data_IF_009199013202
#
_entry.id   IF_009199013202
#
_cell.length_a   1.000
_cell.length_b   1.000
_cell.length_c   1.000
_cell.angle_alpha   90.00
_cell.angle_beta   90.00
_cell.angle_gamma   90.00
#
_symmetry.space_group_name_H-M   'P 1'
#
loop_
_entity.id
_entity.type
_entity.pdbx_description
1 polymer ?
#
# COMPACT_ATOMS: atom_id res chain seq x y z
N UNK A 1 0.61 -3.12 -7.61
CA UNK A 1 0.18 -4.34 -7.76
C UNK A 1 -1.61 -4.27 -8.15
N UNK A 2 -1.63 -4.87 -9.36
CA UNK A 2 -3.42 -4.96 -8.71
C UNK A 2 -3.73 -5.99 -7.61
N UNK A 3 -4.30 -5.42 -6.70
CA UNK A 3 -5.26 -5.88 -5.69
C UNK A 3 -5.80 -7.57 -5.75
N UNK A 4 -6.20 -7.95 -7.23
CA UNK A 4 -6.26 -9.17 -7.86
C UNK A 4 -5.43 -9.76 -7.32
N UNK A 5 -4.14 -9.85 -7.93
CA UNK A 5 -2.04 -10.07 -7.84
C UNK A 5 -1.95 -10.83 -6.46
N UNK A 6 -2.38 -9.81 -5.69
CA UNK A 6 -1.69 -9.91 -4.49
C UNK A 6 -1.90 -11.43 -3.39
N UNK A 7 -3.90 -10.84 -3.83
CA UNK A 7 -4.62 -11.70 -3.18
C UNK A 7 -4.51 -13.25 -3.60
N UNK A 8 -4.57 -13.41 -4.86
CA UNK A 8 -4.24 -14.75 -5.64
C UNK A 8 -2.48 -15.22 -5.11
N UNK A 9 -1.71 -14.62 -5.57
CA UNK A 9 -0.85 -15.03 -4.82
C UNK A 9 -0.48 -15.14 -3.68
N UNK A 10 -0.92 -14.18 -2.59
CA UNK A 10 -1.10 -15.24 -1.05
C UNK A 10 -1.89 -16.62 -1.28
N UNK A 11 -3.01 -16.47 -1.55
CA UNK A 11 -3.72 -17.83 -1.55
C UNK A 11 -2.66 -19.11 -2.11
N UNK A 12 -1.97 -18.78 -3.43
CA UNK A 12 -1.27 -20.09 -3.72
C UNK A 12 -0.32 -20.14 -2.91
N UNK A 13 0.44 -19.07 -2.25
CA UNK A 13 1.86 -19.10 -1.18
C UNK A 13 0.98 -20.68 0.09
N UNK A 14 -0.47 -19.89 0.44
CA UNK A 14 -0.80 -20.76 1.86
C UNK A 14 -1.05 -22.25 1.08
N UNK A 15 -1.70 -22.70 0.14
CA UNK A 15 -1.63 -23.77 -0.58
C UNK A 15 -0.45 -24.03 -0.72
N UNK A 16 0.43 -23.90 -1.23
CA UNK A 16 2.00 -24.23 -1.34
C UNK A 16 2.84 -25.17 -0.04
N UNK A 17 2.41 -24.13 1.04
CA UNK A 17 2.34 -24.14 2.33
C UNK A 17 1.79 -25.26 2.65
N UNK A 18 0.86 -25.64 2.75
CA UNK A 18 0.10 -27.11 3.20
C UNK A 18 0.81 -27.97 2.40
N UNK A 19 0.98 -27.86 0.99
CA UNK A 19 1.51 -29.29 0.23
C UNK A 19 2.79 -29.40 0.83
N UNK A 20 3.47 -28.47 1.22
CA UNK A 20 5.14 -29.19 1.62
C UNK A 20 4.85 -29.79 2.77
N UNK A 21 3.98 -29.47 3.58
CA UNK A 21 3.62 -30.11 5.31
C UNK A 21 3.52 -31.47 4.63
N UNK A 22 3.14 -31.82 3.62
CA UNK A 22 3.08 -33.58 3.09
C UNK A 22 3.86 -33.63 2.26
N UNK A 23 4.29 -35.34 2.53
CA UNK A 23 5.57 -35.83 1.66
C UNK A 23 5.92 -35.61 0.28
N UNK A 24 3.95 -34.99 -0.41
CA UNK A 24 4.12 -34.82 -1.79
C UNK A 24 4.67 -33.99 -2.47
N UNK A 25 5.46 -33.21 -1.55
CA UNK A 25 6.72 -32.23 -2.39
C UNK A 25 7.82 -31.93 -1.54
N UNK A 26 8.86 -32.08 -2.15
CA UNK A 26 10.30 -32.15 -1.13
C UNK A 26 11.13 -30.59 -2.03
N UNK A 27 10.23 -30.06 -1.24
CA UNK A 27 10.81 -28.48 -1.37
C UNK A 27 12.43 -28.10 -0.59
N UNK A 28 13.20 -28.35 -1.57
CA UNK A 28 14.34 -28.36 -0.68
C UNK A 28 14.62 -26.65 -0.03
N UNK A 29 15.10 -26.55 0.92
CA UNK A 29 15.64 -25.25 1.56
C UNK A 29 16.15 -24.03 0.98
N UNK A 30 17.05 -24.88 0.00
CA UNK A 30 17.17 -23.62 -1.12
C UNK A 30 15.84 -23.25 -2.06
N UNK A 31 15.36 -23.92 -2.50
CA UNK A 31 13.82 -22.96 -3.34
C UNK A 31 13.24 -22.16 -1.95
N UNK A 32 13.31 -22.58 -1.28
CA UNK A 32 12.26 -21.85 -0.11
C UNK A 32 13.23 -20.16 -0.16
N UNK A 33 14.83 -20.52 -0.05
CA UNK A 33 15.01 -19.07 0.16
C UNK A 33 15.50 -18.17 -1.21
N UNK A 34 14.65 -18.95 -2.29
CA UNK A 34 15.26 -18.18 -3.85
C UNK A 34 13.72 -17.58 -3.67
N UNK A 35 12.30 -18.39 -3.15
CA UNK A 35 11.02 -17.57 -2.93
C UNK A 35 11.01 -17.12 -2.11
N UNK A 36 11.53 -16.72 -0.88
CA UNK A 36 11.79 -15.97 0.21
C UNK A 36 12.60 -14.37 -0.52
N UNK A 37 13.30 -14.31 -1.16
CA UNK A 37 14.21 -13.31 -1.64
C UNK A 37 13.10 -12.55 -2.97
N UNK A 38 12.29 -13.61 -3.32
CA UNK A 38 11.44 -12.91 -4.81
C UNK A 38 10.44 -12.26 -3.82
N UNK A 39 9.60 -12.78 -3.16
CA UNK A 39 9.10 -11.95 -2.35
C UNK A 39 9.49 -11.15 -1.69
N UNK A 40 10.27 -11.16 -0.85
CA UNK A 40 11.20 -9.56 -0.81
C UNK A 40 10.91 -8.77 -1.59
N UNK A 41 11.82 -8.61 -2.87
CA UNK A 41 11.68 -7.66 -3.77
C UNK A 41 10.36 -7.30 -4.24
N UNK A 42 9.45 -7.89 -4.10
CA UNK A 42 7.91 -7.44 -4.55
C UNK A 42 7.61 -6.60 -3.20
N UNK A 43 7.85 -7.09 -2.49
CA UNK A 43 6.70 -6.14 -0.77
C UNK A 43 7.75 -4.87 -0.73
N UNK A 44 9.14 -4.88 -0.48
CA UNK A 44 10.10 -3.24 -0.75
C UNK A 44 10.03 -2.80 -1.80
N UNK A 45 9.45 -3.14 -3.58
CA UNK A 45 8.43 -2.67 -4.24
C UNK A 45 7.22 -1.65 -4.12
N UNK A 46 6.77 -2.52 -2.65
CA UNK A 46 4.95 -2.37 -2.68
C UNK A 46 5.36 -0.72 -1.33
N UNK A 47 6.56 -1.34 -0.60
CA UNK A 47 7.29 -0.44 0.34
C UNK A 47 7.85 0.55 -0.56
N UNK A 48 8.28 0.98 -1.38
CA UNK A 48 8.91 2.05 -2.31
C UNK A 48 7.80 3.06 -3.07
N UNK A 49 6.74 1.95 -3.40
CA UNK A 49 5.90 3.04 -3.79
C UNK A 49 4.76 3.64 -2.65
N UNK A 50 4.62 3.00 -1.39
CA UNK A 50 3.83 3.62 -0.18
C UNK A 50 4.77 5.05 -0.29
N UNK A 51 5.89 4.66 0.44
CA UNK A 51 6.94 5.87 0.75
C UNK A 51 7.08 7.17 -0.32
N UNK A 52 7.05 6.77 -1.53
CA UNK A 52 7.12 7.72 -2.96
C UNK A 52 5.92 8.47 -2.78
N UNK A 53 4.16 7.68 -2.80
CA UNK A 53 3.40 8.59 -2.68
C UNK A 53 3.20 9.44 -1.32
N UNK A 54 3.53 9.19 -0.42
CA UNK A 54 3.43 9.66 0.82
C UNK A 54 4.24 10.85 0.69
N UNK A 55 5.53 11.35 0.00
CA UNK A 55 6.38 12.00 0.24
C UNK A 55 6.05 13.24 -1.18
N UNK A 56 5.13 12.46 -2.12
CA UNK A 56 4.92 13.37 -3.17
C UNK A 56 3.82 14.23 -2.93
N UNK A 57 2.48 13.27 -2.46
CA UNK A 57 1.62 14.04 -1.54
C UNK A 57 1.51 15.17 -0.81
N UNK A 58 2.61 14.67 0.18
CA UNK A 58 3.47 15.91 1.08
C UNK A 58 3.12 17.14 0.18
N UNK A 59 4.45 17.28 -0.85
CA UNK A 59 5.00 18.25 -1.90
C UNK A 59 3.44 18.83 -3.41
N UNK A 60 2.19 18.42 -2.68
CA UNK A 60 1.80 18.34 -3.60
C UNK A 60 1.93 18.27 -5.58
N UNK A 61 2.71 17.29 -5.69
CA UNK A 61 3.21 16.47 -6.79
C UNK A 61 2.91 15.69 -7.56
N UNK A 62 2.35 15.40 -8.79
CA UNK A 62 1.35 14.35 -9.36
C UNK A 62 3.13 13.36 -9.53
N UNK A 63 2.17 12.18 -9.51
CA UNK A 63 3.22 10.97 -9.64
C UNK A 63 3.28 10.81 -10.80
N UNK A 64 4.96 11.03 -10.53
CA UNK A 64 5.49 11.06 -12.38
C UNK A 64 6.01 9.42 -12.52
N UNK A 65 5.81 9.52 -14.06
CA UNK A 65 6.92 8.57 -14.56
C UNK A 65 7.64 7.47 -14.10
N UNK A 66 8.00 8.49 -13.56
CA UNK A 66 9.47 7.30 -12.73
C UNK A 66 8.68 6.29 -11.80
N UNK A 67 8.05 6.32 -11.61
CA UNK A 67 7.58 5.15 -10.21
C UNK A 67 7.21 3.94 -11.14
N UNK A 68 6.65 4.60 -12.43
CA UNK A 68 6.39 3.15 -13.25
C UNK A 68 7.47 2.55 -14.01
N UNK A 69 8.61 3.34 -13.96
CA UNK A 69 9.94 2.77 -14.51
C UNK A 69 10.97 1.46 -13.54
N UNK A 70 10.50 2.00 -11.94
CA UNK A 70 11.16 0.82 -11.34
C UNK A 70 10.65 -0.20 -10.91
N UNK A 71 8.99 -0.45 -11.35
CA UNK A 71 8.51 -1.60 -11.53
C UNK A 71 9.01 -2.86 -11.98
N UNK A 72 8.87 -2.77 -13.31
CA UNK A 72 9.54 -3.83 -14.15
C UNK A 72 10.71 -4.39 -13.80
N UNK A 73 11.45 -3.08 -13.24
CA UNK A 73 13.07 -3.64 -12.51
C UNK A 73 13.09 -4.80 -11.25
N UNK A 74 11.54 -4.49 -10.25
CA UNK A 74 11.81 -5.00 -9.32
C UNK A 74 11.14 -6.30 -9.43
N UNK A 75 10.22 -6.37 -10.52
CA UNK A 75 9.58 -7.60 -10.98
C UNK A 75 10.43 -8.81 -11.93
N UNK A 76 11.63 -8.20 -12.83
CA UNK A 76 12.62 -9.04 -13.48
C UNK A 76 13.42 -8.86 -12.51
N UNK A 77 13.65 -8.77 -11.26
CA UNK A 77 14.49 -9.17 -9.61
C UNK A 77 14.09 -10.54 -9.21
N UNK A 78 12.43 -10.21 -8.96
CA UNK A 78 11.88 -11.28 -8.45
C UNK A 78 11.81 -12.56 -9.40
N UNK A 79 11.56 -12.05 -10.41
CA UNK A 79 11.77 -13.54 -11.56
C UNK A 79 13.16 -14.35 -11.61
N UNK A 80 14.17 -13.54 -12.40
CA UNK A 80 15.16 -13.73 -11.91
C UNK A 80 16.03 -14.59 -10.66
N UNK A 81 15.46 -14.04 -9.45
CA UNK A 81 15.47 -15.31 -8.19
C UNK A 81 14.94 -16.02 -8.08
N UNK A 82 13.83 -16.32 -9.29
CA UNK A 82 13.28 -17.54 -9.14
C UNK A 82 13.49 -18.56 -10.39
N UNK A 83 14.09 -17.62 -10.97
CA UNK A 83 14.72 -18.70 -12.27
C UNK A 83 16.15 -18.96 -12.33
N UNK A 84 16.32 -18.39 -12.41
CA UNK A 84 18.14 -18.37 -12.13
C UNK A 84 18.70 -18.50 -10.64
N UNK A 85 18.74 -18.21 -10.05
CA UNK A 85 19.40 -18.57 -8.48
C UNK A 85 19.19 -19.96 -8.17
N UNK A 86 18.60 -20.57 -8.63
CA UNK A 86 18.28 -21.93 -8.83
C UNK A 86 19.35 -23.02 -9.61
N UNK A 87 19.44 -22.23 -10.51
CA UNK A 87 20.49 -23.03 -11.76
C UNK A 87 22.41 -22.44 -11.65
N UNK A 88 22.33 -21.77 -10.44
CA UNK A 88 23.46 -21.07 -10.27
C UNK A 88 24.09 -22.46 -9.12
N UNK A 89 25.17 -22.96 -9.29
CA UNK A 89 25.68 -23.97 -8.31
C UNK A 89 26.40 -22.88 -7.39
N UNK A 90 25.86 -22.84 -6.44
CA UNK A 90 26.12 -22.52 -4.94
C UNK A 90 26.59 -23.24 -3.54
N UNK A 91 27.30 -23.58 -3.09
CA UNK A 91 27.54 -24.51 -2.34
C UNK A 91 27.27 -24.13 -0.62
N UNK A 92 26.19 -23.55 -0.54
CA UNK A 92 25.68 -23.10 0.72
C UNK A 92 25.41 -24.13 1.51
N UNK A 93 25.04 -24.12 2.80
CA UNK A 93 25.57 -25.06 3.83
C UNK A 93 23.76 -25.07 3.81
N UNK A 94 23.32 -26.09 4.28
CA UNK A 94 21.67 -25.98 4.62
C UNK A 94 21.40 -25.41 5.56
N UNK A 95 22.07 -25.36 7.22
CA UNK A 95 21.80 -24.42 7.77
C UNK A 95 22.02 -22.91 7.57
N UNK A 96 22.70 -22.07 6.62
CA UNK A 96 22.71 -21.22 6.46
C UNK A 96 21.51 -20.47 5.16
N UNK A 97 21.81 -21.58 4.48
CA UNK A 97 20.04 -21.87 3.36
C UNK A 97 18.95 -20.87 4.44
N UNK A 98 18.57 -22.08 5.58
CA UNK A 98 17.36 -21.96 6.32
C UNK A 98 17.39 -20.28 7.22
N UNK A 99 18.67 -19.95 7.28
CA UNK A 99 19.30 -18.98 8.29
C UNK A 99 18.45 -17.42 7.47
N UNK A 100 19.01 -17.80 6.17
CA UNK A 100 19.02 -16.21 5.32
C UNK A 100 17.33 -16.62 4.94
N UNK A 101 16.82 -17.47 4.28
CA UNK A 101 15.54 -17.70 4.10
C UNK A 101 14.44 -17.34 5.37
N UNK A 102 14.74 -17.87 6.58
CA UNK A 102 14.12 -17.32 7.83
C UNK A 102 14.01 -15.59 8.03
N UNK A 103 15.26 -14.99 8.16
CA UNK A 103 15.57 -13.70 7.40
C UNK A 103 14.77 -13.13 6.51
N UNK A 104 15.23 -13.60 5.34
CA UNK A 104 13.80 -12.86 4.40
C UNK A 104 12.56 -13.02 4.64
N UNK A 105 12.16 -13.82 4.99
CA UNK A 105 10.58 -14.44 5.31
C UNK A 105 10.18 -13.30 6.23
N UNK A 106 10.92 -13.11 7.30
CA UNK A 106 10.36 -12.16 8.46
C UNK A 106 10.27 -11.09 8.15
N UNK A 107 11.60 -10.47 7.74
CA UNK A 107 11.49 -9.11 6.88
C UNK A 107 10.54 -8.73 6.10
N UNK A 108 10.55 -9.29 5.16
CA UNK A 108 9.65 -9.47 4.61
C UNK A 108 7.81 -8.97 4.82
N UNK A 109 7.74 -10.06 6.00
CA UNK A 109 6.46 -10.27 6.42
C UNK A 109 6.24 -8.97 7.69
N UNK A 110 7.33 -8.55 8.12
CA UNK A 110 7.27 -7.32 9.18
C UNK A 110 6.86 -5.87 7.70
N UNK A 111 7.60 -6.00 6.97
CA UNK A 111 7.18 -4.79 6.61
C UNK A 111 5.61 -4.65 5.51
N UNK A 112 5.04 -6.19 5.23
CA UNK A 112 3.87 -6.48 4.54
C UNK A 112 3.16 -6.11 5.97
N UNK A 113 2.91 -6.22 6.89
CA UNK A 113 2.23 -6.00 8.05
C UNK A 113 1.95 -4.44 8.34
N UNK A 114 3.42 -4.14 8.45
CA UNK A 114 3.65 -2.26 8.46
C UNK A 114 2.57 -1.67 7.35
N UNK A 115 2.92 -2.06 6.11
CA UNK A 115 1.87 -1.24 5.30
C UNK A 115 0.43 -1.55 5.13
N UNK A 116 -0.31 -3.26 5.79
CA UNK A 116 -1.36 -3.11 5.95
C UNK A 116 -1.64 -2.18 7.05
N UNK A 117 -1.02 -1.80 8.27
CA UNK A 117 -1.53 -0.90 9.48
C UNK A 117 -1.75 0.86 8.51
N UNK A 118 -0.61 1.02 7.83
CA UNK A 118 -0.97 2.74 7.51
C UNK A 118 -2.04 2.36 6.35
N UNK A 119 -2.25 1.31 5.65
CA UNK A 119 -3.54 1.48 4.47
C UNK A 119 -4.69 1.59 5.29
N UNK A 120 -4.82 0.53 6.32
CA UNK A 120 -6.12 0.63 7.00
C UNK A 120 -6.13 2.07 7.87
N UNK A 121 -5.18 3.03 8.10
CA UNK A 121 -5.10 4.08 8.98
C UNK A 121 -5.56 5.40 7.64
N UNK A 122 -4.95 5.06 6.77
CA UNK A 122 -5.96 5.87 5.43
C UNK A 122 -7.31 5.85 4.78
N UNK A 123 -7.53 4.38 4.80
CA UNK A 123 -9.13 4.05 4.63
C UNK A 123 -10.22 4.93 5.76
N UNK A 124 -9.58 4.79 6.89
CA UNK A 124 -10.44 5.30 7.98
C UNK A 124 -10.20 6.69 8.14
N UNK A 125 -9.03 7.18 8.14
CA UNK A 125 -9.49 8.67 7.88
C UNK A 125 -10.13 9.26 6.58
N UNK A 126 -9.83 8.74 5.31
CA UNK A 126 -10.91 9.22 4.15
C UNK A 126 -11.92 8.96 4.31
N UNK A 127 -12.49 8.18 5.12
CA UNK A 127 -13.93 7.44 5.21
C UNK A 127 -14.69 8.80 6.42
N UNK A 128 -13.77 8.60 7.25
CA UNK A 128 -14.47 9.98 8.33
C UNK A 128 -14.74 11.33 8.22
N UNK A 129 -13.23 11.51 7.19
CA UNK A 129 -13.50 12.78 5.81
C UNK A 129 -14.63 13.04 5.20
N UNK A 130 -15.18 12.14 4.70
CA UNK A 130 -15.98 12.11 3.52
C UNK A 130 -17.53 12.35 4.67
N UNK A 131 -17.50 11.28 5.66
CA UNK A 131 -18.45 11.07 6.82
C UNK A 131 -18.93 13.02 7.00
N UNK A 132 -17.78 13.23 7.75
CA UNK A 132 -17.79 15.01 8.06
C UNK A 132 -18.08 16.23 6.49
N UNK A 133 -17.84 15.44 5.63
CA UNK A 133 -17.88 16.85 4.54
C UNK A 133 -19.87 16.21 3.92
N UNK A 134 -20.46 14.70 4.12
CA UNK A 134 -21.68 14.36 3.76
C UNK A 134 -22.54 15.55 5.19
N UNK A 135 -21.74 15.45 6.24
CA UNK A 135 -22.75 15.78 7.24
C UNK A 135 -23.06 17.39 7.19
N UNK A 136 -21.77 18.25 6.58
CA UNK A 136 -21.88 19.73 6.40
C UNK A 136 -22.98 20.08 5.82
N UNK A 137 -22.75 18.97 4.47
CA UNK A 137 -23.29 19.37 3.25
C UNK A 137 -25.19 19.11 3.83
N UNK A 138 -25.24 18.13 4.34
CA UNK A 138 -26.86 17.70 4.55
C UNK A 138 -27.32 19.03 5.70
N UNK A 139 -26.34 19.42 6.72
CA UNK A 139 -26.54 20.66 7.64
C UNK A 139 -26.94 21.79 6.62
N UNK A 140 -25.94 22.02 6.00
CA UNK A 140 -26.19 23.43 4.91
C UNK A 140 -27.06 23.40 4.05
N UNK A 141 -27.78 22.02 3.41
CA UNK A 141 -28.86 21.69 3.16
C UNK A 141 -30.80 21.76 4.24
N UNK A 142 -30.35 22.44 4.88
CA UNK A 142 -31.25 21.58 6.21
C UNK A 142 -32.01 23.48 6.14
N UNK A 143 -32.83 23.07 6.64
CA UNK A 143 -33.63 24.41 6.60
C UNK A 143 -33.39 24.90 7.85
N UNK A 144 -32.54 25.25 8.47
CA UNK A 144 -32.19 25.33 9.60
C UNK A 144 -30.70 26.18 9.03
N UNK A 145 -29.40 25.29 8.22
CA UNK A 145 -28.55 25.96 7.04
C UNK A 145 -28.88 26.70 6.56
N UNK A 146 -29.59 27.16 5.57
CA UNK A 146 -30.52 27.36 5.29
C UNK A 146 -30.86 28.96 5.64
N UNK A 147 -31.43 28.96 6.61
CA UNK A 147 -31.65 30.33 7.42
C UNK A 147 -30.49 30.96 8.34
N UNK A 148 -29.35 30.15 8.29
CA UNK A 148 -28.22 30.75 9.06
C UNK A 148 -27.61 31.54 7.67
N UNK A 149 -27.66 30.97 6.78
CA UNK A 149 -26.99 31.59 4.99
C UNK A 149 -27.54 32.91 4.70
N UNK A 150 -29.00 32.45 4.51
CA UNK A 150 -29.88 33.73 4.80
C UNK A 150 -29.44 35.10 5.63
N UNK A 151 -29.78 34.74 6.67
CA UNK A 151 -29.71 35.46 7.79
C UNK A 151 -27.84 36.29 7.50
N UNK A 152 -26.79 35.69 7.88
CA UNK A 152 -25.81 36.11 6.84
C UNK A 152 -25.39 37.25 5.75
N UNK A 153 -26.39 36.67 4.70
CA UNK A 153 -25.96 37.36 3.34
C UNK A 153 -27.07 38.75 3.61
N UNK A 154 -28.38 38.74 4.67
CA UNK A 154 -28.65 40.03 5.10
C UNK A 154 -27.91 40.53 5.78
N UNK A 155 -27.07 40.29 7.03
CA UNK A 155 -26.19 41.15 7.58
C UNK A 155 -25.45 42.19 6.93
N UNK A 156 -24.49 41.10 5.68
CA UNK A 156 -23.70 41.58 5.10
C UNK A 156 -24.52 42.77 4.09
N UNK A 157 -26.04 42.62 3.48
CA UNK A 157 -26.37 43.52 2.46
C UNK A 157 -26.42 44.73 3.27
N UNK A 158 -26.70 44.75 4.13
CA UNK A 158 -27.21 45.55 5.26
C UNK A 158 -25.89 46.66 5.84
N UNK A 159 -24.74 46.06 5.83
CA UNK A 159 -23.43 46.36 6.15
C UNK A 159 -22.75 47.43 5.03
N UNK A 160 -22.74 46.76 3.80
CA UNK A 160 -22.38 47.08 2.99
C UNK A 160 -23.33 48.60 2.53
N UNK A 161 -24.76 48.73 2.63
CA UNK A 161 -25.53 49.44 2.69
C UNK A 161 -25.15 50.90 3.69
N UNK A 162 -24.54 50.45 4.42
CA UNK A 162 -24.18 51.18 5.72
C UNK A 162 -22.66 52.01 5.10
N UNK A 163 -22.14 51.35 4.44
CA UNK A 163 -20.90 51.80 4.08
C UNK A 163 -20.93 52.94 3.08
N UNK A 164 -21.98 52.46 1.79
CA UNK A 164 -22.29 52.81 0.69
C UNK A 164 -23.35 54.82 1.41
N UNK A 165 -23.53 54.54 2.39
CA UNK A 165 -24.26 55.87 2.67
C UNK A 165 -23.43 57.47 3.37
N UNK A 166 -22.24 56.19 4.20
CA UNK A 166 -21.24 57.39 5.11
C UNK A 166 -20.47 57.82 3.95
#
# INVERSE_FOLDING_TARGET
>A
MNATFTKVAGVSFIILSILRLTPYINVTGKWLLYISIAAFFLILYDLMEFVIKRIMASKGLKLSKILFNFRPLFLGCAVMAIIVLPNIKVAISVKEVNTYSDFFTLISLGIAIMLLGFKTEREESTSLEKSKGNEIRDFLNSTEGEMIIKKYIEEQSIENNKKLIS
#
